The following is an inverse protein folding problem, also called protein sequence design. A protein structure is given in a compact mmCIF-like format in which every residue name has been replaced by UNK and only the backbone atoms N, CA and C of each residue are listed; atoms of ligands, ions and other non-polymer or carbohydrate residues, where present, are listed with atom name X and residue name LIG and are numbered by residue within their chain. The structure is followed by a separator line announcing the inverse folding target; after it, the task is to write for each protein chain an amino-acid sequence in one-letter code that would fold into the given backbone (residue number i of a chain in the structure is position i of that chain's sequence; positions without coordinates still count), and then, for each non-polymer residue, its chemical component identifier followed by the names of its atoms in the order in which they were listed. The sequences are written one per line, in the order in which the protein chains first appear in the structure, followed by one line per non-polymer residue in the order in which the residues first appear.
data_IF_917352035128
#
_entry.id   IF_917352035128
#
_cell.length_a   1.000
_cell.length_b   1.000
_cell.length_c   1.000
_cell.angle_alpha   90.00
_cell.angle_beta   90.00
_cell.angle_gamma   90.00
#
_symmetry.space_group_name_H-M   'P 1'
#
loop_
_entity.id
_entity.type
_entity.pdbx_description
1 polymer ?
#
# COMPACT_ATOMS: atom_id res chain seq x y z
N UNK A 1 49.23 -7.80 -9.83
CA UNK A 1 48.25 -7.96 -9.33
C UNK A 1 47.35 -6.81 -11.39
N UNK A 2 47.80 -7.46 -12.39
CA UNK A 2 47.31 -6.67 -13.81
C UNK A 2 45.45 -6.62 -13.22
N UNK A 3 44.64 -5.88 -13.15
CA UNK A 3 43.63 -6.10 -13.23
C UNK A 3 42.79 -5.37 -14.31
N UNK A 4 43.04 -6.67 -15.48
CA UNK A 4 42.75 -6.43 -16.92
C UNK A 4 42.02 -7.48 -17.60
N UNK A 5 40.63 -7.36 -17.50
CA UNK A 5 39.25 -8.32 -17.45
C UNK A 5 39.25 -9.67 -18.73
N UNK A 6 41.03 -9.52 -18.97
CA UNK A 6 41.23 -10.05 -20.39
C UNK A 6 41.61 -11.82 -20.03
N UNK A 7 41.29 -11.84 -18.94
CA UNK A 7 40.86 -13.33 -18.89
C UNK A 7 39.67 -14.12 -19.13
N UNK A 8 39.34 -15.00 -19.69
CA UNK A 8 38.45 -16.40 -19.98
C UNK A 8 37.48 -15.58 -18.16
N UNK A 9 36.82 -15.39 -18.39
CA UNK A 9 35.51 -15.08 -17.21
C UNK A 9 35.15 -16.21 -16.80
N UNK A 10 35.47 -16.62 -16.02
CA UNK A 10 35.23 -18.64 -15.41
C UNK A 10 33.70 -17.62 -14.06
N UNK A 11 33.12 -18.59 -14.54
CA UNK A 11 31.76 -18.20 -13.53
C UNK A 11 32.04 -18.47 -11.69
N UNK A 12 33.51 -19.16 -11.37
CA UNK A 12 33.66 -19.43 -10.25
C UNK A 12 34.96 -18.91 -9.70
N UNK A 13 35.38 -18.46 -8.50
CA UNK A 13 36.64 -18.40 -7.85
C UNK A 13 37.40 -19.70 -7.18
N UNK A 14 38.78 -19.51 -7.28
CA UNK A 14 39.39 -20.64 -6.33
C UNK A 14 40.19 -20.70 -5.55
N UNK A 15 39.67 -20.92 -4.21
CA UNK A 15 40.72 -20.04 -3.00
C UNK A 15 41.23 -21.61 -2.64
N UNK A 16 42.60 -21.25 -1.67
CA UNK A 16 43.36 -22.54 -1.19
C UNK A 16 42.30 -23.03 0.13
N UNK A 17 42.39 -23.84 0.47
CA UNK A 17 41.13 -24.86 1.37
C UNK A 17 41.64 -23.95 2.75
N UNK A 18 43.04 -23.52 3.19
CA UNK A 18 43.07 -23.21 4.68
C UNK A 18 43.50 -22.06 4.81
N UNK A 19 42.58 -20.91 3.73
CA UNK A 19 42.34 -19.52 4.23
C UNK A 19 41.06 -18.93 4.76
N UNK A 20 41.51 -18.08 5.31
CA UNK A 20 39.84 -17.47 6.12
C UNK A 20 39.78 -15.78 4.75
N UNK A 21 38.58 -16.00 4.13
CA UNK A 21 37.95 -15.20 3.01
C UNK A 21 36.96 -14.10 3.68
N UNK A 22 37.26 -12.80 3.26
CA UNK A 22 36.58 -11.83 3.61
C UNK A 22 36.06 -11.19 1.85
N UNK A 23 34.68 -11.80 1.63
CA UNK A 23 33.99 -11.15 0.36
C UNK A 23 32.80 -10.16 1.02
N UNK A 24 33.01 -9.41 -0.02
CA UNK A 24 31.82 -8.61 -0.36
C UNK A 24 31.36 -8.14 -1.60
N UNK A 25 30.06 -7.83 -1.95
CA UNK A 25 29.22 -8.13 -2.79
C UNK A 25 29.16 -6.66 -3.43
N UNK A 26 29.48 -6.41 -4.53
CA UNK A 26 29.89 -4.80 -5.26
C UNK A 26 29.37 -4.59 -6.98
N UNK A 27 28.36 -3.64 -7.36
CA UNK A 27 28.24 -3.93 -8.60
C UNK A 27 29.18 -3.37 -9.43
N UNK A 28 30.14 -2.29 -8.64
CA UNK A 28 31.32 -1.69 -9.28
C UNK A 28 32.60 -2.52 -8.58
N UNK A 29 33.49 -2.33 -9.58
CA UNK A 29 34.84 -2.66 -8.88
C UNK A 29 35.48 -1.40 -8.43
N UNK A 30 35.70 -1.76 -7.23
CA UNK A 30 36.57 -1.15 -6.13
C UNK A 30 37.94 -0.22 -6.21
N UNK A 31 38.19 0.14 -6.00
CA UNK A 31 39.17 1.58 -6.25
C UNK A 31 40.19 0.59 -5.62
N UNK A 32 41.15 0.79 -6.29
CA UNK A 32 42.95 0.46 -5.42
C UNK A 32 42.88 0.80 -3.58
N UNK A 33 42.46 2.01 -3.82
CA UNK A 33 42.03 2.84 -2.21
C UNK A 33 41.00 2.30 -1.37
N UNK A 34 40.27 1.46 -2.01
CA UNK A 34 39.04 1.17 -1.25
C UNK A 34 39.65 -0.27 -0.66
N UNK A 35 40.09 -0.76 -1.69
CA UNK A 35 40.95 -2.54 -1.03
C UNK A 35 41.96 -2.22 -0.08
N UNK A 36 42.81 -1.87 -0.20
CA UNK A 36 43.85 -1.35 0.79
C UNK A 36 43.66 -1.08 1.85
N UNK A 37 42.35 0.34 1.82
CA UNK A 37 41.63 -0.12 3.43
C UNK A 37 40.88 -0.73 3.90
N UNK A 38 40.25 -1.70 3.06
CA UNK A 38 39.96 -3.13 3.43
C UNK A 38 41.37 -4.27 3.97
N UNK A 39 42.24 -3.61 3.67
CA UNK A 39 43.07 -4.79 3.43
C UNK A 39 43.83 -4.29 4.77
N UNK A 40 44.04 -3.27 5.39
CA UNK A 40 44.78 -2.50 6.68
C UNK A 40 43.66 -2.65 7.79
N UNK A 41 42.22 -2.23 7.32
CA UNK A 41 41.50 -1.71 8.57
C UNK A 41 40.58 -3.25 9.11
N UNK A 42 41.06 -4.03 9.87
CA UNK A 42 40.37 -5.27 10.68
C UNK A 42 38.95 -4.74 10.96
N UNK A 43 38.58 -3.61 11.61
CA UNK A 43 36.68 -3.17 11.92
C UNK A 43 36.44 -2.86 10.33
N UNK A 44 36.59 -2.34 9.52
CA UNK A 44 35.78 -2.45 8.24
C UNK A 44 35.99 -3.27 7.37
N UNK A 45 36.21 -4.13 7.55
CA UNK A 45 36.15 -6.12 7.18
C UNK A 45 34.91 -6.54 8.15
N UNK A 46 35.19 -6.45 8.93
CA UNK A 46 33.82 -6.69 10.03
C UNK A 46 32.76 -6.70 9.63
N UNK A 47 32.69 -4.97 9.30
CA UNK A 47 31.42 -4.32 9.30
C UNK A 47 30.90 -3.92 7.52
N UNK A 48 31.52 -4.77 6.93
CA UNK A 48 31.62 -4.57 5.27
C UNK A 48 31.59 -5.86 4.35
N UNK A 49 32.46 -6.71 5.36
CA UNK A 49 32.55 -7.84 4.53
C UNK A 49 32.89 -9.04 5.36
N UNK A 50 31.70 -10.19 4.51
CA UNK A 50 31.61 -11.75 5.50
C UNK A 50 32.58 -11.98 5.47
N UNK A 51 32.93 -12.80 6.76
CA UNK A 51 33.85 -13.77 6.80
C UNK A 51 33.80 -15.32 6.70
N UNK A 52 34.53 -15.99 6.16
CA UNK A 52 34.60 -17.50 5.72
C UNK A 52 35.24 -17.99 6.31
N UNK A 53 35.48 -18.64 6.84
CA UNK A 53 36.75 -19.87 7.40
C UNK A 53 36.76 -21.14 6.64
N UNK A 54 36.91 -21.15 5.28
CA UNK A 54 37.70 -22.44 4.55
C UNK A 54 37.66 -23.71 4.93
N UNK A 55 38.24 -23.55 5.76
CA UNK A 55 39.14 -24.92 7.03
C UNK A 55 38.00 -25.15 7.85
N UNK A 56 37.31 -24.91 8.75
CA UNK A 56 36.33 -24.92 9.12
C UNK A 56 34.96 -25.63 7.50
N UNK A 57 34.63 -24.73 7.54
CA UNK A 57 33.92 -25.57 6.12
C UNK A 57 33.99 -26.80 5.46
N UNK A 58 35.40 -26.70 5.15
CA UNK A 58 35.56 -28.12 4.58
C UNK A 58 35.46 -29.30 6.01
N UNK A 59 35.44 -29.06 7.11
CA UNK A 59 35.44 -30.14 8.28
C UNK A 59 33.50 -30.27 8.37
N UNK A 60 32.90 -28.66 8.58
CA UNK A 60 31.23 -29.03 8.77
C UNK A 60 30.41 -29.20 7.86
N UNK A 61 30.91 -28.24 6.24
CA UNK A 61 29.45 -28.26 5.49
C UNK A 61 28.71 -27.35 6.25
N UNK A 62 28.79 -26.63 7.04
CA UNK A 62 27.63 -25.98 7.80
C UNK A 62 28.47 -24.74 7.95
N UNK A 63 28.68 -23.67 7.42
CA UNK A 63 28.56 -22.05 7.51
C UNK A 63 26.98 -21.28 6.98
N UNK A 64 26.45 -20.17 8.29
CA UNK A 64 26.00 -19.24 7.72
C UNK A 64 25.79 -18.78 6.55
N UNK A 65 24.54 -18.81 5.75
CA UNK A 65 24.29 -18.43 4.64
C UNK A 65 25.40 -18.72 3.39
N UNK A 66 25.93 -19.97 3.72
CA UNK A 66 26.54 -21.22 2.49
C UNK A 66 25.68 -22.49 2.16
N UNK A 67 25.84 -22.92 0.97
CA UNK A 67 24.93 -23.89 0.45
C UNK A 67 26.19 -24.99 -0.08
N UNK A 68 26.04 -26.09 -0.40
CA UNK A 68 26.63 -27.01 -1.70
C UNK A 68 26.20 -26.13 -2.68
N UNK A 69 26.76 -26.51 -4.02
CA UNK A 69 26.42 -26.30 -5.45
C UNK A 69 25.44 -27.07 -6.09
N UNK A 70 25.52 -28.60 -5.63
CA UNK A 70 24.41 -29.06 -5.97
C UNK A 70 22.59 -28.65 -6.00
N UNK A 71 22.96 -27.86 -4.77
CA UNK A 71 21.47 -27.57 -4.24
C UNK A 71 21.19 -25.81 -4.32
N UNK A 72 21.56 -25.27 -5.45
CA UNK A 72 21.61 -24.16 -5.82
C UNK A 72 20.02 -23.69 -6.44
N UNK A 73 19.66 -24.85 -6.68
CA UNK A 73 18.50 -24.61 -7.65
C UNK A 73 17.45 -24.86 -6.24
N UNK A 74 17.54 -25.16 -5.08
CA UNK A 74 16.78 -25.09 -4.03
C UNK A 74 16.71 -23.58 -3.22
N UNK A 75 17.88 -22.96 -3.43
CA UNK A 75 18.25 -22.15 -2.69
C UNK A 75 18.34 -20.37 -3.29
N UNK A 76 17.94 -20.54 -4.65
CA UNK A 76 18.03 -19.74 -5.77
C UNK A 76 16.73 -19.15 -6.66
N UNK A 77 15.90 -18.85 -6.70
CA UNK A 77 14.63 -18.73 -7.29
C UNK A 77 14.59 -18.44 -8.63
N UNK A 78 15.65 -17.58 -9.32
CA UNK A 78 15.82 -17.73 -10.17
C UNK A 78 16.59 -18.77 -11.22
N UNK A 79 16.83 -20.00 -10.46
CA UNK A 79 17.28 -21.28 -11.14
C UNK A 79 16.60 -22.28 -10.61
N UNK A 80 16.37 -22.64 -12.33
CA UNK A 80 15.22 -24.03 -11.91
C UNK A 80 16.27 -24.92 -12.41
N UNK A 81 15.86 -26.23 -11.42
CA UNK A 81 16.26 -27.62 -11.52
C UNK A 81 16.30 -28.34 -13.16
N UNK A 82 17.08 -28.63 -13.38
CA UNK A 82 17.58 -29.41 -14.94
C UNK A 82 17.58 -28.46 -16.13
N UNK A 83 16.18 -27.54 -16.45
CA UNK A 83 15.52 -26.42 -16.70
C UNK A 83 15.00 -25.62 -16.47
N UNK A 84 14.77 -24.40 -17.42
CA UNK A 84 14.67 -23.17 -16.78
C UNK A 84 13.03 -23.77 -17.27
N UNK A 85 12.15 -23.13 -16.58
CA UNK A 85 10.71 -23.46 -16.78
C UNK A 85 9.60 -21.91 -16.51
N UNK A 86 9.47 -21.58 -17.92
CA UNK A 86 9.00 -20.13 -18.15
C UNK A 86 7.19 -19.96 -17.56
N UNK A 87 6.97 -19.84 -16.09
CA UNK A 87 5.94 -20.11 -15.20
C UNK A 87 5.21 -18.39 -15.38
N UNK A 88 5.89 -17.38 -15.50
CA UNK A 88 5.68 -16.22 -15.15
C UNK A 88 5.90 -15.73 -13.72
N UNK A 89 6.65 -16.56 -12.86
CA UNK A 89 6.90 -16.24 -11.18
C UNK A 89 7.38 -14.69 -11.07
N UNK A 90 7.66 -14.18 -12.23
CA UNK A 90 8.30 -12.97 -12.00
C UNK A 90 8.03 -11.99 -13.06
N UNK A 91 6.60 -11.95 -13.25
CA UNK A 91 6.03 -11.05 -13.89
C UNK A 91 5.68 -9.63 -13.51
N UNK A 92 5.97 -9.42 -11.52
CA UNK A 92 6.01 -8.34 -11.39
C UNK A 92 7.25 -7.91 -10.85
N UNK A 93 8.27 -8.16 -11.30
CA UNK A 93 9.36 -8.10 -10.23
C UNK A 93 9.98 -6.77 -11.09
N UNK A 94 10.66 -6.42 -10.23
CA UNK A 94 11.98 -5.05 -10.42
C UNK A 94 12.25 -5.42 -11.82
N UNK A 95 13.25 -6.62 -11.94
CA UNK A 95 14.17 -7.06 -12.96
C UNK A 95 13.14 -7.84 -13.80
N UNK A 96 13.09 -7.44 -15.05
CA UNK A 96 12.09 -8.79 -15.92
C UNK A 96 13.27 -10.09 -16.21
N UNK A 97 12.80 -10.77 -16.23
CA UNK A 97 13.29 -12.03 -16.99
C UNK A 97 13.22 -12.14 -18.46
N UNK A 98 12.57 -11.68 -19.37
CA UNK A 98 12.76 -11.24 -20.40
C UNK A 98 13.58 -9.92 -21.04
N UNK A 99 14.26 -9.66 -22.01
CA UNK A 99 14.76 -8.78 -22.77
C UNK A 99 13.75 -8.01 -23.26
N UNK A 100 13.39 -6.87 -22.87
CA UNK A 100 12.10 -5.46 -23.31
C UNK A 100 13.06 -5.63 -24.68
N UNK A 101 11.72 -5.33 -25.51
CA UNK A 101 11.62 -5.44 -27.23
C UNK A 101 11.86 -4.03 -27.59
N UNK A 102 12.05 -2.96 -26.37
CA UNK A 102 12.40 -1.33 -27.39
C UNK A 102 14.08 -1.27 -27.58
N UNK A 103 14.35 -0.81 -27.99
CA UNK A 103 15.88 -0.68 -28.71
C UNK A 103 16.73 0.66 -27.90
N UNK A 104 16.47 1.06 -27.01
CA UNK A 104 17.35 2.10 -26.03
C UNK A 104 18.20 1.03 -25.15
N UNK A 105 18.11 -0.11 -25.54
CA UNK A 105 19.26 -1.43 -24.92
C UNK A 105 20.78 -0.92 -24.60
N UNK A 106 21.07 0.30 -25.33
CA UNK A 106 22.77 0.21 -25.01
C UNK A 106 23.25 0.88 -23.74
N UNK A 107 22.86 1.15 -23.05
CA UNK A 107 22.66 1.87 -21.53
C UNK A 107 23.06 1.12 -20.54
N UNK A 108 22.24 0.03 -20.12
CA UNK A 108 22.36 -1.00 -19.29
C UNK A 108 21.25 -1.88 -19.53
N UNK A 109 21.27 -3.05 -20.02
CA UNK A 109 19.88 -4.12 -19.93
C UNK A 109 19.24 -4.36 -18.27
N UNK A 110 18.49 -4.14 -18.03
CA UNK A 110 17.77 -4.17 -16.55
C UNK A 110 16.84 -5.27 -16.64
N UNK A 111 17.71 -6.20 -17.09
CA UNK A 111 16.91 -8.18 -17.13
C UNK A 111 17.59 -9.26 -16.94
N UNK A 112 17.64 -9.84 -16.14
CA UNK A 112 17.92 -10.99 -15.40
C UNK A 112 17.44 -12.46 -16.14
N UNK A 113 17.80 -13.04 -17.25
CA UNK A 113 17.41 -14.30 -17.61
C UNK A 113 17.54 -15.50 -16.29
N UNK A 114 16.13 -16.24 -16.37
CA UNK A 114 16.04 -17.45 -15.64
C UNK A 114 17.00 -18.59 -15.94
N UNK A 115 17.79 -19.30 -15.47
CA UNK A 115 18.69 -19.76 -15.08
C UNK A 115 18.41 -21.49 -14.78
N UNK A 116 19.41 -22.51 -15.31
CA UNK A 116 18.89 -23.66 -14.89
C UNK A 116 20.45 -24.23 -14.34
N UNK A 117 19.83 -25.24 -12.69
CA UNK A 117 21.39 -25.47 -12.47
C UNK A 117 22.50 -26.03 -13.21
N UNK A 118 22.15 -26.62 -14.18
CA UNK A 118 22.79 -27.47 -14.81
C UNK A 118 24.32 -26.66 -15.59
N UNK A 119 23.73 -25.10 -15.76
CA UNK A 119 24.71 -24.58 -16.67
C UNK A 119 25.74 -23.93 -15.30
N UNK A 120 24.93 -23.72 -14.27
CA UNK A 120 26.28 -23.32 -13.61
C UNK A 120 26.92 -24.70 -12.65
N UNK A 121 26.14 -25.96 -12.36
CA UNK A 121 27.24 -27.39 -12.18
C UNK A 121 28.17 -27.41 -13.09
N UNK A 122 27.95 -27.85 -14.47
CA UNK A 122 28.29 -28.13 -15.68
C UNK A 122 30.39 -27.17 -15.35
N UNK A 123 29.69 -26.25 -14.99
CA UNK A 123 30.98 -25.23 -14.83
C UNK A 123 32.17 -25.67 -14.58
N UNK A 124 31.83 -26.41 -13.01
CA UNK A 124 32.58 -26.23 -12.07
C UNK A 124 33.29 -27.67 -11.98
N UNK A 125 34.52 -28.11 -12.10
CA UNK A 125 35.04 -29.70 -12.21
C UNK A 125 34.74 -30.57 -11.06
N UNK A 126 34.86 -29.64 -9.46
CA UNK A 126 34.57 -30.94 -8.45
C UNK A 126 33.76 -30.13 -8.08
N UNK A 127 32.16 -30.15 -7.91
CA UNK A 127 30.67 -29.91 -7.80
C UNK A 127 30.62 -30.46 -5.67
N UNK A 128 31.50 -31.50 -5.20
CA UNK A 128 30.66 -32.17 -4.07
C UNK A 128 31.87 -30.96 -3.18
N UNK A 129 32.89 -30.17 -3.74
CA UNK A 129 33.89 -29.46 -2.77
C UNK A 129 33.46 -28.13 -2.98
N UNK A 130 32.54 -27.85 -3.95
CA UNK A 130 32.56 -26.49 -4.27
C UNK A 130 31.00 -25.55 -3.38
N UNK A 131 31.22 -24.57 -3.67
CA UNK A 131 30.52 -23.54 -2.20
C UNK A 131 29.69 -22.35 -3.08
N UNK A 132 28.45 -22.29 -2.43
CA UNK A 132 27.45 -21.33 -3.04
C UNK A 132 27.48 -20.09 -1.39
N UNK A 133 27.65 -19.19 -1.82
CA UNK A 133 27.69 -18.04 -0.81
C UNK A 133 26.72 -17.19 -0.97
N UNK A 134 25.96 -16.91 -0.25
CA UNK A 134 24.69 -15.21 -0.01
C UNK A 134 25.67 -14.51 0.04
N UNK A 135 25.59 -13.56 -0.53
CA UNK A 135 26.45 -12.12 -0.33
C UNK A 135 25.32 -10.82 0.16
N UNK A 136 25.47 -10.08 0.82
CA UNK A 136 24.26 -9.02 0.85
C UNK A 136 24.69 -8.07 -0.37
N UNK A 137 23.28 -7.87 -0.53
CA UNK A 137 23.02 -6.64 -1.40
C UNK A 137 22.25 -5.55 -1.10
N UNK A 138 23.18 -4.52 -0.07
CA UNK A 138 22.55 -3.56 0.51
C UNK A 138 21.77 -2.43 -0.58
N UNK A 139 21.72 -2.23 -2.11
CA UNK A 139 21.38 -1.76 -3.21
C UNK A 139 20.21 -2.26 -3.52
N UNK A 140 20.37 -3.52 -3.48
CA UNK A 140 19.25 -4.08 -3.86
C UNK A 140 17.99 -3.92 -3.48
N UNK A 141 18.15 -4.01 -1.84
CA UNK A 141 17.06 -4.08 -0.66
C UNK A 141 16.88 -2.56 -0.70
N UNK A 142 17.49 -1.63 -1.17
CA UNK A 142 16.98 -0.20 -1.36
C UNK A 142 15.86 -0.17 -2.38
N UNK A 143 16.56 -0.77 -3.48
CA UNK A 143 15.15 -0.75 -4.78
C UNK A 143 13.99 -1.00 -4.44
N UNK A 144 14.13 -2.42 -4.08
CA UNK A 144 12.91 -3.13 -3.79
C UNK A 144 11.77 -2.34 -2.79
N UNK A 145 12.49 -1.86 -1.13
CA UNK A 145 11.82 -0.34 -0.15
C UNK A 145 11.18 0.50 -1.68
N UNK A 146 11.85 0.98 -2.35
CA UNK A 146 11.53 2.39 -2.94
C UNK A 146 10.82 1.69 -3.85
N UNK A 147 10.23 0.46 -4.99
CA UNK A 147 9.53 -0.34 -5.67
C UNK A 147 8.37 -0.54 -4.83
N UNK A 148 8.10 -0.91 -3.79
CA UNK A 148 6.88 -0.82 -2.76
C UNK A 148 6.16 0.13 -2.39
N UNK A 149 7.21 1.63 -2.21
CA UNK A 149 7.04 2.75 -1.91
C UNK A 149 5.97 2.83 -2.82
N UNK A 150 6.74 3.41 -3.97
CA UNK A 150 6.63 3.79 -4.99
C UNK A 150 5.07 3.09 -5.64
N UNK A 151 4.59 1.93 -5.37
CA UNK A 151 3.83 0.81 -5.83
C UNK A 151 2.44 1.88 -5.10
N UNK A 152 2.96 1.77 -3.79
CA UNK A 152 1.35 1.71 -2.33
C UNK A 152 1.30 3.62 -3.25
N UNK A 153 2.31 4.71 -3.46
CA UNK A 153 2.13 5.81 -3.69
C UNK A 153 1.11 6.05 -5.19
N UNK A 154 1.17 4.96 -6.31
CA UNK A 154 0.39 4.90 -7.16
C UNK A 154 -0.60 4.51 -6.90
N UNK A 155 -1.04 3.28 -5.96
CA UNK A 155 -2.62 3.22 -5.93
C UNK A 155 -3.17 4.32 -5.43
N UNK A 156 -2.30 4.73 -4.56
CA UNK A 156 -3.14 6.30 -4.08
C UNK A 156 -3.78 7.13 -4.64
N UNK A 157 -2.61 7.32 -5.97
CA UNK A 157 -2.47 8.38 -6.81
C UNK A 157 -3.83 8.11 -7.93
N UNK A 158 -3.89 6.91 -8.14
CA UNK A 158 -5.32 6.05 -8.81
C UNK A 158 -6.66 6.27 -8.32
N UNK A 159 -6.35 5.93 -6.93
CA UNK A 159 -7.64 6.22 -6.32
C UNK A 159 -8.48 7.31 -6.21
N UNK A 160 -7.03 8.63 -5.93
CA UNK A 160 -7.15 9.98 -5.66
C UNK A 160 -8.06 10.65 -7.29
N UNK A 161 -7.14 10.24 -8.43
CA UNK A 161 -7.37 10.72 -9.65
C UNK A 161 -8.98 10.13 -10.15
N UNK A 162 -9.68 9.25 -9.27
CA UNK A 162 -10.74 8.47 -9.79
C UNK A 162 -12.27 9.08 -8.73
N UNK A 163 -11.51 9.04 -7.58
CA UNK A 163 -12.67 9.65 -6.58
C UNK A 163 -12.42 11.06 -5.59
N UNK A 164 -11.09 11.86 -5.92
CA UNK A 164 -10.85 13.41 -5.20
C UNK A 164 -12.04 14.03 -5.17
N UNK A 165 -12.33 14.27 -6.81
CA UNK A 165 -12.88 15.65 -7.38
C UNK A 165 -14.64 15.18 -7.07
N UNK A 166 -15.23 13.96 -6.81
CA UNK A 166 -16.11 13.67 -6.97
C UNK A 166 -16.72 13.72 -5.14
N UNK A 167 -15.40 13.48 -4.48
CA UNK A 167 -15.43 13.63 -3.42
C UNK A 167 -15.86 14.82 -2.42
N UNK A 168 -14.86 15.88 -3.48
CA UNK A 168 -14.80 17.45 -3.02
C UNK A 168 -16.30 17.80 -3.49
N UNK A 169 -16.75 17.55 -4.33
CA UNK A 169 -17.98 17.79 -4.54
C UNK A 169 -19.38 17.43 -3.58
N UNK A 170 -19.18 15.97 -3.39
CA UNK A 170 -20.12 15.59 -2.44
C UNK A 170 -20.20 16.29 -0.89
N UNK A 171 -18.89 16.63 -0.60
CA UNK A 171 -18.85 17.14 0.87
C UNK A 171 -19.06 18.95 0.57
N UNK A 172 -19.18 19.24 -0.54
CA UNK A 172 -19.40 20.88 -1.02
C UNK A 172 -21.28 20.62 -0.90
N UNK A 173 -21.37 19.78 -1.62
CA UNK A 173 -23.67 19.65 -1.80
C UNK A 173 -23.69 18.84 -0.07
N UNK A 174 -22.73 18.19 0.78
CA UNK A 174 -23.40 18.13 1.95
C UNK A 174 -23.16 19.38 3.17
N UNK A 175 -22.34 20.05 2.77
CA UNK A 175 -22.34 21.27 3.37
C UNK A 175 -23.38 22.33 2.83
N UNK A 176 -23.24 22.68 1.82
CA UNK A 176 -24.57 23.51 0.87
C UNK A 176 -26.21 22.87 0.98
N UNK A 177 -26.27 21.71 0.88
CA UNK A 177 -27.32 21.10 1.12
C UNK A 177 -28.00 20.70 2.74
N UNK A 178 -27.07 20.08 3.32
CA UNK A 178 -27.10 18.84 4.13
C UNK A 178 -27.37 19.83 5.56
N UNK A 179 -28.15 19.36 6.95
CA UNK A 179 -28.20 19.76 7.85
C UNK A 179 -26.88 20.31 8.91
N UNK A 180 -27.17 21.39 9.39
CA UNK A 180 -26.02 21.91 10.12
C UNK A 180 -24.61 20.96 10.89
N UNK A 181 -24.08 20.63 10.40
CA UNK A 181 -22.96 20.02 10.29
C UNK A 181 -21.63 20.30 10.92
N UNK A 182 -21.67 21.80 11.74
CA UNK A 182 -20.55 22.44 12.10
C UNK A 182 -20.44 21.45 13.48
N UNK A 183 -19.08 20.75 13.82
CA UNK A 183 -18.36 20.53 14.73
C UNK A 183 -18.51 20.21 16.00
N UNK A 184 -19.01 21.85 16.31
CA UNK A 184 -19.32 22.51 17.99
C UNK A 184 -20.56 22.47 18.32
N UNK A 185 -21.61 22.65 16.85
CA UNK A 185 -23.00 21.89 17.22
C UNK A 185 -23.61 20.76 17.25
N UNK A 186 -22.26 19.63 16.98
CA UNK A 186 -22.81 18.20 17.07
C UNK A 186 -22.80 17.78 17.97
N UNK A 187 -24.21 16.81 18.72
CA UNK A 187 -24.04 16.26 20.07
C UNK A 187 -22.27 15.04 20.49
N UNK A 188 -22.15 15.37 21.76
CA UNK A 188 -20.77 15.14 22.69
C UNK A 188 -20.95 13.57 21.97
N UNK A 189 -22.17 12.54 22.15
CA UNK A 189 -22.19 11.59 21.64
C UNK A 189 -21.27 10.94 20.06
N UNK A 190 -21.62 11.51 19.05
CA UNK A 190 -21.17 12.05 17.64
C UNK A 190 -19.94 12.36 16.79
N UNK A 191 -19.83 13.23 17.97
CA UNK A 191 -18.28 14.22 17.54
C UNK A 191 -16.97 12.82 17.61
N UNK A 192 -16.68 13.17 16.63
CA UNK A 192 -15.08 12.46 16.33
C UNK A 192 -15.70 10.98 15.69
N UNK A 193 -16.69 10.45 15.10
CA UNK A 193 -16.63 9.55 14.77
C UNK A 193 -17.59 9.78 13.46
N UNK A 194 -16.97 10.02 12.06
CA UNK A 194 -17.47 10.40 10.73
C UNK A 194 -19.08 9.35 10.89
N UNK A 195 -19.14 8.00 11.24
CA UNK A 195 -20.11 7.27 10.71
C UNK A 195 -20.85 7.72 11.46
N UNK A 196 -21.30 7.82 13.03
CA UNK A 196 -21.89 7.97 13.79
C UNK A 196 -22.73 9.54 13.39
N UNK A 197 -21.61 10.73 12.92
CA UNK A 197 -21.87 11.78 12.39
C UNK A 197 -22.99 11.37 11.34
N UNK A 198 -22.77 10.94 10.01
CA UNK A 198 -23.81 10.70 8.63
C UNK A 198 -24.79 10.13 9.34
N UNK A 199 -24.95 9.21 10.07
CA UNK A 199 -26.24 8.52 10.46
C UNK A 199 -27.05 9.39 10.98
N UNK A 200 -26.39 10.06 12.12
CA UNK A 200 -27.38 11.35 13.14
C UNK A 200 -27.76 12.49 12.06
N UNK A 201 -27.28 12.80 11.19
CA UNK A 201 -27.28 13.72 10.11
C UNK A 201 -28.60 13.33 9.29
N UNK A 202 -28.96 12.16 8.91
CA UNK A 202 -29.36 11.31 8.23
C UNK A 202 -31.06 11.12 9.03
N UNK A 203 -31.33 11.16 9.96
CA UNK A 203 -31.98 10.91 11.01
C UNK A 203 -32.54 12.29 10.96
N UNK A 204 -31.69 13.54 11.61
CA UNK A 204 -32.07 14.38 11.35
C UNK A 204 -32.79 15.25 10.17
N UNK A 205 -32.13 14.73 9.15
CA UNK A 205 -32.96 15.56 7.69
C UNK A 205 -34.40 14.39 7.46
N UNK A 206 -34.50 13.35 7.53
CA UNK A 206 -35.51 12.93 7.98
C UNK A 206 -36.70 13.03 8.71
N UNK A 207 -36.25 13.59 9.69
CA UNK A 207 -36.71 14.23 10.61
C UNK A 207 -37.29 15.59 10.17
N UNK A 208 -37.08 16.51 9.95
CA UNK A 208 -37.30 17.87 8.98
C UNK A 208 -38.13 17.83 7.54
N UNK A 209 -37.47 16.36 7.40
CA UNK A 209 -38.67 16.05 5.82
C UNK A 209 -40.27 15.82 6.24
N UNK A 210 -40.31 15.15 7.25
CA UNK A 210 -41.46 14.57 7.98
C UNK A 210 -42.15 15.59 8.68
N UNK A 211 -41.65 16.97 9.21
CA UNK A 211 -42.16 18.07 9.72
C UNK A 211 -42.81 19.01 8.68
N UNK A 212 -42.54 18.78 7.52
CA UNK A 212 -42.47 19.77 6.39
C UNK A 212 -43.60 18.88 5.53
N UNK A 213 -43.82 17.45 5.35
CA UNK A 213 -45.10 16.68 5.01
C UNK A 213 -46.23 16.74 5.72
N UNK A 214 -46.12 16.98 7.35
CA UNK A 214 -47.05 17.07 8.05
C UNK A 214 -47.46 18.80 8.49
N UNK A 215 -46.56 19.67 8.15
CA UNK A 215 -47.87 20.80 7.84
C UNK A 215 -48.13 21.22 6.38
N UNK A 216 -47.55 20.41 5.72
CA UNK A 216 -48.35 20.34 4.25
C UNK A 216 -49.86 20.00 4.66
N UNK A 217 -49.87 18.77 4.91
CA UNK A 217 -50.71 17.87 5.17
C UNK A 217 -52.27 18.90 6.10
N UNK A 218 -51.25 19.83 7.43
CA UNK A 218 -52.39 20.05 8.10
C UNK A 218 -52.71 21.64 7.51
N UNK A 219 -51.94 22.21 6.48
CA UNK A 219 -52.89 23.50 5.49
C UNK A 219 -53.30 23.35 4.79
N UNK A 220 -53.20 22.01 3.95
CA UNK A 220 -54.47 21.04 2.98
C UNK A 220 -55.65 20.54 3.52
N UNK A 221 -55.77 20.42 4.57
CA UNK A 221 -56.89 20.08 5.51
C UNK A 221 -57.51 21.18 5.51
N UNK A 222 -59.10 21.93 4.74
CA UNK A 222 -59.57 23.41 4.79
C UNK A 222 -60.80 22.80 4.94
N UNK A 223 -61.40 21.44 5.55
CA UNK A 223 -62.84 20.87 5.48
C UNK A 223 -62.81 20.93 7.07
N UNK A 224 -63.78 21.85 7.09
CA UNK A 224 -64.14 22.11 8.81
C UNK A 224 -64.98 20.79 8.89
N UNK A 225 -64.83 20.12 9.40
CA UNK A 225 -65.36 18.90 10.24
C UNK A 225 -64.40 17.47 10.05
N UNK A 226 -63.49 17.42 9.30
CA UNK A 226 -63.03 15.74 9.56
C UNK A 226 -61.36 16.01 10.07
N UNK A 227 -61.99 16.63 11.56
CA UNK A 227 -60.43 16.04 12.22
C UNK A 227 -60.43 14.73 13.23
N UNK A 228 -60.90 13.86 12.24
CA UNK A 228 -61.02 12.25 12.67
C UNK A 228 -59.41 12.11 12.51
N UNK A 229 -58.91 11.98 14.32
CA UNK A 229 -57.68 12.29 14.42
C UNK A 229 -56.88 10.54 13.97
N UNK A 230 -56.28 10.78 12.72
CA UNK A 230 -55.44 9.42 12.25
C UNK A 230 -54.37 9.43 13.00
N UNK A 231 -53.68 8.16 13.43
CA UNK A 231 -52.86 7.86 14.53
C UNK A 231 -51.88 8.37 14.02
N UNK A 232 -51.29 8.47 12.62
CA UNK A 232 -49.81 8.84 12.08
C UNK A 232 -50.23 10.20 11.77
N UNK A 233 -50.74 11.47 12.26
CA UNK A 233 -50.19 12.52 12.36
C UNK A 233 -49.11 13.43 13.06
N UNK A 234 -48.11 12.48 13.81
CA UNK A 234 -47.55 12.80 15.07
C UNK A 234 -45.99 11.90 15.11
N UNK A 235 -45.90 11.21 13.60
CA UNK A 235 -44.57 10.54 13.10
C UNK A 235 -43.04 11.21 13.58
N UNK A 236 -42.99 13.02 13.66
CA UNK A 236 -42.13 14.15 13.86
C UNK A 236 -41.64 13.88 15.24
N UNK A 237 -42.96 13.61 16.09
CA UNK A 237 -42.65 13.88 17.86
C UNK A 237 -42.03 12.48 18.13
N UNK A 238 -42.02 11.31 17.28
CA UNK A 238 -41.95 9.90 17.25
C UNK A 238 -40.21 9.68 17.47
N UNK A 239 -39.88 9.92 16.12
CA UNK A 239 -38.41 10.35 15.50
C UNK A 239 -37.36 11.18 16.44
N UNK A 240 -37.83 12.29 16.52
CA UNK A 240 -37.23 13.43 17.87
C UNK A 240 -37.61 12.38 18.98
N UNK A 241 -38.33 12.11 19.71
CA UNK A 241 -38.07 11.47 20.70
C UNK A 241 -36.73 10.03 21.00
N UNK A 242 -36.96 9.65 19.71
CA UNK A 242 -36.07 8.45 19.31
C UNK A 242 -34.59 8.94 19.01
N UNK A 243 -34.26 10.32 18.31
CA UNK A 243 -32.87 11.47 18.19
C UNK A 243 -32.80 11.57 19.76
N UNK A 244 -33.43 12.45 20.38
CA UNK A 244 -33.26 12.35 21.94
C UNK A 244 -32.32 11.27 22.76
N UNK A 245 -33.42 10.02 22.58
CA UNK A 245 -33.03 9.25 23.13
C UNK A 245 -31.72 8.16 23.35
N UNK A 246 -31.51 8.63 21.70
CA UNK A 246 -29.79 7.83 20.35
C UNK A 246 -29.09 8.62 21.03
N UNK A 247 -28.79 10.35 20.75
CA UNK A 247 -27.69 11.12 20.90
C UNK A 247 -27.78 12.13 21.86
N UNK A 248 -29.11 12.34 22.82
CA UNK A 248 -29.06 12.96 24.02
C UNK A 248 -29.07 15.11 23.39
N UNK A 249 -29.32 14.83 22.13
CA UNK A 249 -29.59 16.54 21.76
C UNK A 249 -30.76 16.18 20.87
N UNK A 250 -31.40 17.16 21.31
CA UNK A 250 -32.70 17.83 20.60
C UNK A 250 -32.12 18.26 18.93
N UNK A 251 -32.80 18.16 17.81
CA UNK A 251 -33.14 19.43 16.80
C UNK A 251 -33.41 20.68 16.82
N UNK A 252 -32.31 21.91 17.03
CA UNK A 252 -32.58 22.92 17.13
C UNK A 252 -33.48 23.56 16.20
N UNK A 253 -35.02 24.47 16.90
CA UNK A 253 -35.95 24.86 15.78
C UNK A 253 -35.05 25.96 14.31
N UNK A 254 -33.95 26.67 14.47
CA UNK A 254 -33.08 27.41 13.96
C UNK A 254 -32.30 26.41 12.61
N UNK A 255 -31.87 25.22 13.28
CA UNK A 255 -31.14 24.53 12.00
C UNK A 255 -32.54 23.74 11.31
N UNK A 256 -34.17 23.61 11.83
CA UNK A 256 -34.76 23.67 11.00
C UNK A 256 -35.45 24.65 10.20
N UNK A 257 -35.26 25.96 10.35
CA UNK A 257 -35.72 26.91 9.51
C UNK A 257 -34.85 27.20 8.43
N UNK A 258 -33.22 26.76 8.90
CA UNK A 258 -32.06 26.91 8.12
C UNK A 258 -32.45 25.69 6.82
N UNK A 259 -32.21 25.03 7.54
CA UNK A 259 -32.80 23.38 6.72
C UNK A 259 -34.32 23.79 5.71
N UNK A 260 -35.21 24.41 5.74
CA UNK A 260 -36.13 24.71 5.28
C UNK A 260 -35.70 25.82 4.22
N UNK A 261 -34.61 27.07 4.53
CA UNK A 261 -34.31 28.12 3.10
C UNK A 261 -33.50 27.27 2.74
N UNK A 262 -32.44 25.99 2.69
CA UNK A 262 -31.74 25.23 1.74
C UNK A 262 -32.89 24.70 0.70
N UNK A 263 -33.64 24.36 0.54
CA UNK A 263 -34.78 23.71 -0.20
C UNK A 263 -34.74 23.73 -1.20
N UNK A 264 -34.31 25.12 -1.82
CA UNK A 264 -33.75 25.65 -3.44
C UNK A 264 -33.13 24.49 -4.02
N UNK A 265 -31.55 24.71 -2.96
CA UNK A 265 -30.54 23.65 -3.74
C UNK A 265 -31.09 21.89 -3.41
N UNK A 266 -31.68 21.73 -2.86
CA UNK A 266 -31.87 20.33 -2.93
C UNK A 266 -33.06 19.57 -3.73
N UNK A 267 -33.46 20.56 -4.52
CA UNK A 267 -34.23 20.41 -6.00
C UNK A 267 -33.03 19.76 -6.53
N UNK A 268 -32.38 20.48 -6.67
CA UNK A 268 -31.14 20.81 -7.96
C UNK A 268 -29.95 19.22 -7.70
N UNK A 269 -29.63 18.93 -6.61
CA UNK A 269 -28.73 18.47 -6.48
C UNK A 269 -29.39 17.17 -5.12
N UNK A 270 -29.11 15.68 -5.64
CA UNK A 270 -28.89 14.47 -4.43
C UNK A 270 -28.36 15.07 -3.64
N UNK A 271 -28.60 14.84 -2.41
CA UNK A 271 -27.76 14.69 -1.41
C UNK A 271 -27.24 13.32 -1.08
N UNK A 272 -28.42 12.61 -0.86
CA UNK A 272 -28.38 11.04 -0.77
C UNK A 272 -27.07 10.43 -1.31
N UNK A 273 -27.53 10.40 -2.66
CA UNK A 273 -25.89 10.09 -3.71
C UNK A 273 -24.71 10.65 -2.77
N UNK A 274 -24.90 12.16 -2.42
CA UNK A 274 -23.45 12.91 -2.37
C UNK A 274 -22.91 11.75 -0.90
N UNK A 275 -23.88 11.99 0.32
CA UNK A 275 -23.36 10.74 1.00
C UNK A 275 -23.20 9.23 1.23
N UNK A 276 -23.75 8.82 0.29
CA UNK A 276 -23.37 7.84 0.26
C UNK A 276 -22.39 7.58 -0.63
N UNK A 277 -22.08 8.33 -1.60
CA UNK A 277 -20.94 8.34 -2.32
C UNK A 277 -19.32 8.57 -1.09
N UNK A 278 -19.57 9.59 -0.02
CA UNK A 278 -18.67 9.33 0.79
C UNK A 278 -18.34 8.53 1.70
N UNK A 279 -19.43 8.01 2.30
CA UNK A 279 -19.15 6.82 3.17
C UNK A 279 -19.03 5.50 2.15
N UNK A 280 -18.81 5.30 1.34
CA UNK A 280 -18.30 4.32 0.23
C UNK A 280 -16.37 4.74 0.49
N UNK A 281 -16.14 5.78 0.15
CA UNK A 281 -15.01 5.70 -0.50
C UNK A 281 -13.97 6.43 0.30
N UNK A 282 -14.60 7.16 0.93
CA UNK A 282 -13.79 7.96 2.25
C UNK A 282 -12.78 6.78 3.34
N UNK A 283 -13.32 5.75 3.63
CA UNK A 283 -12.54 4.69 4.13
C UNK A 283 -11.37 4.14 3.64
N UNK A 284 -11.61 3.89 1.94
CA UNK A 284 -10.65 3.22 1.32
C UNK A 284 -9.38 4.31 1.17
N UNK A 285 -10.00 5.73 1.17
CA UNK A 285 -8.80 6.69 1.17
C UNK A 285 -8.24 7.31 1.80
N UNK A 286 -8.20 6.91 3.19
CA UNK A 286 -7.57 7.17 4.59
C UNK A 286 -6.81 5.84 4.44
N UNK A 287 -7.16 4.81 4.21
CA UNK A 287 -6.46 3.49 4.53
C UNK A 287 -5.12 3.58 3.33
N UNK A 288 -5.56 3.52 2.44
CA UNK A 288 -4.25 3.97 1.03
C UNK A 288 -3.32 4.62 1.62
N UNK A 289 -3.65 6.09 2.20
CA UNK A 289 -2.88 6.79 2.77
C UNK A 289 -1.87 6.50 4.05
N UNK A 290 -2.95 5.98 4.84
CA UNK A 290 -2.02 5.33 6.01
C UNK A 290 -1.20 4.37 5.77
N UNK A 291 -1.46 3.57 4.55
CA UNK A 291 -0.63 2.73 3.83
C UNK A 291 0.39 2.79 3.65
N UNK A 292 0.83 4.07 2.55
CA UNK A 292 1.65 4.91 2.38
C UNK A 292 2.54 5.34 3.40
N UNK A 293 1.74 6.27 4.38
CA UNK A 293 2.72 6.55 5.25
C UNK A 293 3.14 5.40 6.28
N UNK A 294 2.95 4.24 6.47
CA UNK A 294 3.39 2.76 6.78
C UNK A 294 4.71 2.44 6.77
N UNK A 295 4.64 2.79 4.80
CA UNK A 295 6.05 2.29 3.97
C UNK A 295 7.07 3.09 4.19
#
# INVERSE_FOLDING_TARGET
DQRSGASDGKPFLLYPRRNTLHIAFSPQQWTWRICEHMRSSAPSRALWMKALDLASYCITMAEPDTLPLNRIAEAVADIDKGHVTDDGRFADSAIPTARPLSEDAETHPLWAPLGADVFWQGSVDDQDSSLLIALDDPLAVFNDLGMQLAADQAAFREWQSAHEHKIQIAQTVSGLCGAESDPQKLPASVRGNAALTHRYLSEVEAYFEQCILEEAQISSSNVPGDFLLLPDMFKSLDMRKSIEARYGSVPTEEAAQTWKDRHKWRREVDLASARQYLQQHLPSGDALLQQVRDT
#
